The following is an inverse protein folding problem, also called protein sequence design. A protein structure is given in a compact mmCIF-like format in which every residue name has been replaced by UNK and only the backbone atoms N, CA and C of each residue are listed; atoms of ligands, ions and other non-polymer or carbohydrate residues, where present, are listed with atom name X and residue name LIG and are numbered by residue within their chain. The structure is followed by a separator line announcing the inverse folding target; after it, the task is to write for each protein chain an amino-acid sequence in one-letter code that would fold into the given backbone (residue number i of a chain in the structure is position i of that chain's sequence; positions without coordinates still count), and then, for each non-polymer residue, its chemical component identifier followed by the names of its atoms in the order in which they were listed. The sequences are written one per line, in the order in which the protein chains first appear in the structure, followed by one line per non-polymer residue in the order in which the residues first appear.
data_IF_189588816443
#
_entry.id   IF_189588816443
#
_cell.length_a   1.000
_cell.length_b   1.000
_cell.length_c   1.000
_cell.angle_alpha   90.00
_cell.angle_beta   90.00
_cell.angle_gamma   90.00
#
_symmetry.space_group_name_H-M   'P 1'
#
loop_
_entity.id
_entity.type
_entity.pdbx_description
1 polymer ?
#
# COMPACT_ATOMS: atom_id res chain seq x y z
N UNK A 1 -6.76 7.00 9.95
CA UNK A 1 -5.83 5.95 9.74
C UNK A 1 -4.43 6.94 9.88
N UNK A 2 -4.09 8.14 9.77
CA UNK A 2 -3.45 9.13 10.08
C UNK A 2 -2.82 9.15 11.51
N UNK A 3 -4.24 9.52 12.18
CA UNK A 3 -4.56 9.61 13.48
C UNK A 3 -4.52 8.21 14.13
N UNK A 4 -4.10 7.34 13.86
CA UNK A 4 -4.36 6.00 14.17
C UNK A 4 -2.85 5.32 14.63
N UNK A 5 -1.58 6.40 13.93
CA UNK A 5 -0.29 5.71 13.98
C UNK A 5 0.40 6.74 14.52
N UNK A 6 0.11 7.79 13.89
CA UNK A 6 1.21 8.99 14.49
C UNK A 6 1.07 8.96 15.81
N UNK A 7 2.28 9.79 16.79
CA UNK A 7 2.24 9.26 18.33
C UNK A 7 1.91 11.20 19.21
N UNK A 8 0.49 11.67 18.41
CA UNK A 8 -0.09 12.40 19.05
C UNK A 8 -1.61 12.16 19.34
N UNK A 9 -2.41 12.98 19.92
CA UNK A 9 -3.46 12.68 20.05
C UNK A 9 -4.43 14.00 20.09
N UNK A 10 -4.19 15.07 19.43
CA UNK A 10 -4.58 15.95 18.48
C UNK A 10 -5.68 15.27 16.93
N UNK A 11 -6.53 15.23 17.22
CA UNK A 11 -7.26 14.60 16.04
C UNK A 11 -7.53 15.41 14.73
N UNK A 12 -7.34 15.14 13.37
CA UNK A 12 -7.28 15.69 12.51
C UNK A 12 -8.50 15.82 12.25
N UNK A 13 -9.14 17.00 10.91
CA UNK A 13 -10.28 16.87 9.98
C UNK A 13 -10.85 15.10 9.69
N UNK A 14 -12.01 14.81 10.07
CA UNK A 14 -12.77 13.29 9.86
C UNK A 14 -11.27 12.24 10.21
N UNK A 15 -10.75 12.76 11.73
CA UNK A 15 -9.52 11.46 12.08
C UNK A 15 -10.31 11.38 13.28
N UNK A 16 -9.61 10.58 14.40
CA UNK A 16 -9.77 10.31 15.72
C UNK A 16 -8.63 9.33 16.16
N UNK A 17 -9.07 9.81 17.48
CA UNK A 17 -7.90 9.60 18.48
C UNK A 17 -8.46 8.54 19.77
N UNK A 18 -7.37 8.71 20.93
CA UNK A 18 -7.74 7.74 21.83
C UNK A 18 -8.76 8.28 22.70
N UNK A 19 -9.22 9.63 22.43
CA UNK A 19 -10.49 10.14 23.19
C UNK A 19 -12.01 9.78 22.64
N UNK A 20 -11.73 9.13 21.25
CA UNK A 20 -12.71 8.55 20.44
C UNK A 20 -13.03 7.69 20.53
N UNK A 21 -12.31 6.53 20.47
CA UNK A 21 -11.90 5.61 20.84
C UNK A 21 -12.57 4.92 22.35
N UNK A 22 -12.75 5.31 23.16
CA UNK A 22 -12.65 5.33 24.51
C UNK A 22 -14.05 5.64 24.68
N UNK A 23 -14.73 6.17 23.97
CA UNK A 23 -16.28 6.52 24.17
C UNK A 23 -17.39 5.52 23.46
N UNK A 24 -16.19 4.13 22.86
CA UNK A 24 -17.30 3.37 22.18
C UNK A 24 -17.99 2.44 23.08
N UNK A 25 -18.88 1.33 22.64
CA UNK A 25 -19.64 0.57 23.42
C UNK A 25 -18.61 -0.25 24.02
N UNK A 26 -17.57 -0.46 23.29
CA UNK A 26 -16.32 -1.57 23.77
C UNK A 26 -15.13 -0.63 23.66
N UNK A 27 -14.80 0.21 24.61
CA UNK A 27 -13.63 1.07 24.40
C UNK A 27 -12.15 -0.02 24.27
N UNK A 28 -11.40 1.20 23.59
CA UNK A 28 -10.10 0.95 23.11
C UNK A 28 -9.02 2.11 23.03
N UNK A 29 -7.97 2.44 23.06
CA UNK A 29 -7.14 3.38 22.31
C UNK A 29 -6.57 3.45 20.77
N UNK A 30 -6.17 4.57 20.34
CA UNK A 30 -5.47 4.90 19.52
C UNK A 30 -3.85 3.74 19.11
N UNK A 31 -3.80 3.33 18.39
CA UNK A 31 -2.41 2.51 18.53
C UNK A 31 -1.31 3.66 19.22
N UNK A 32 -2.05 5.02 17.64
CA UNK A 32 -0.52 5.28 18.15
C UNK A 32 1.23 5.25 17.53
N UNK A 33 1.09 4.12 17.00
CA UNK A 33 1.69 3.41 16.30
C UNK A 33 1.67 2.64 14.83
N UNK A 34 2.42 1.89 14.27
CA UNK A 34 2.68 1.71 12.87
C UNK A 34 1.57 0.24 12.90
N UNK A 35 0.60 -0.15 12.08
CA UNK A 35 0.20 -1.93 11.62
C UNK A 35 0.90 -2.96 11.87
N UNK A 36 0.67 -3.92 12.82
CA UNK A 36 1.71 -4.85 12.88
C UNK A 36 0.42 -5.65 11.68
N UNK A 37 -0.99 -5.77 11.71
CA UNK A 37 -1.37 -6.57 10.61
C UNK A 37 -2.41 -5.57 9.93
N UNK A 38 -2.86 -5.92 8.78
CA UNK A 38 -3.80 -5.69 7.68
C UNK A 38 -5.30 -5.50 8.87
N UNK A 39 -5.35 -6.58 9.45
CA UNK A 39 -6.70 -6.68 10.11
C UNK A 39 -6.69 -5.31 10.96
N UNK A 40 -5.75 -4.74 11.67
CA UNK A 40 -6.35 -3.77 12.39
C UNK A 40 -6.47 -2.27 11.73
N UNK A 41 -6.38 -2.20 10.20
CA UNK A 41 -7.89 -1.45 9.81
C UNK A 41 -9.47 -1.16 9.79
N UNK A 42 -9.71 -2.26 10.42
CA UNK A 42 -11.08 -2.56 11.20
C UNK A 42 -11.17 -1.68 12.46
N UNK A 43 -10.75 -1.40 13.32
CA UNK A 43 -10.55 -0.62 14.14
C UNK A 43 -10.63 0.87 14.06
N UNK A 44 -10.05 1.35 12.69
CA UNK A 44 -10.04 2.87 12.61
C UNK A 44 -11.17 3.21 12.26
N UNK A 45 -11.30 4.60 12.49
CA UNK A 45 -13.27 5.56 12.59
C UNK A 45 -13.20 5.00 10.77
N UNK A 46 -14.49 4.57 10.39
CA UNK A 46 -14.64 4.74 9.28
C UNK A 46 -14.35 4.23 8.41
N UNK A 47 -13.89 3.04 8.83
CA UNK A 47 -13.24 1.67 7.98
C UNK A 47 -14.46 0.69 8.30
N UNK A 48 -15.57 0.39 7.61
CA UNK A 48 -16.55 -0.38 8.00
C UNK A 48 -16.21 -1.73 7.05
N UNK A 49 -16.82 -3.20 7.71
CA UNK A 49 -16.71 -4.29 6.69
C UNK A 49 -16.45 -4.32 5.11
N UNK A 50 -17.10 -3.31 4.60
CA UNK A 50 -17.18 -3.19 3.07
C UNK A 50 -16.32 -2.84 2.76
N UNK A 51 -16.11 -1.36 3.14
CA UNK A 51 -14.50 -0.56 2.78
C UNK A 51 -13.78 -1.41 3.37
N UNK A 52 -13.47 -2.44 4.34
CA UNK A 52 -12.54 -2.84 4.52
C UNK A 52 -12.00 -4.21 3.22
N UNK A 53 -13.14 -4.63 2.58
CA UNK A 53 -12.89 -6.01 1.52
C UNK A 53 -12.61 -5.37 0.25
N UNK A 54 -13.30 -3.99 0.54
CA UNK A 54 -12.92 -3.04 -1.03
C UNK A 54 -11.14 -3.14 -0.70
N UNK A 55 -10.71 -2.49 0.34
CA UNK A 55 -9.15 -2.35 0.43
C UNK A 55 -8.31 -3.52 0.18
N UNK A 56 -9.01 -4.14 0.69
CA UNK A 56 -7.69 -5.40 1.46
C UNK A 56 -7.04 -5.72 0.07
N UNK A 57 -6.92 -5.86 -1.33
CA UNK A 57 -6.53 -6.33 -2.54
C UNK A 57 -5.67 -5.00 -2.46
N UNK A 58 -5.42 -3.92 -2.08
CA UNK A 58 -4.31 -2.58 -2.55
C UNK A 58 -3.79 -2.09 -1.40
N UNK A 59 -3.35 -2.64 -0.50
CA UNK A 59 -3.15 -1.91 0.83
C UNK A 59 -1.92 -3.12 1.66
N UNK A 60 -1.12 -2.86 2.16
CA UNK A 60 0.21 -3.35 3.17
C UNK A 60 0.51 -2.77 4.23
N UNK A 61 0.54 -3.84 5.07
CA UNK A 61 1.61 -2.93 6.42
C UNK A 61 3.09 -3.29 5.82
N UNK A 62 3.48 -4.82 5.24
CA UNK A 62 4.78 -4.96 5.25
C UNK A 62 5.27 -3.91 3.89
N UNK A 63 5.78 -2.96 3.69
CA UNK A 63 6.49 -2.46 3.01
C UNK A 63 7.51 -1.02 3.14
N UNK A 64 8.45 -1.02 2.38
CA UNK A 64 9.01 0.05 2.34
C UNK A 64 8.63 1.97 2.56
N UNK A 65 7.75 1.80 2.32
CA UNK A 65 6.96 3.17 1.92
C UNK A 65 6.31 3.50 0.44
N UNK A 66 7.12 3.05 -0.21
CA UNK A 66 7.01 3.56 -1.72
C UNK A 66 6.21 2.46 -2.28
N UNK A 67 5.61 2.77 -3.63
CA UNK A 67 4.84 1.97 -4.47
C UNK A 67 5.43 1.18 -5.40
N UNK A 68 5.85 -0.01 -5.48
CA UNK A 68 6.65 -0.26 -6.65
C UNK A 68 5.82 -0.13 -7.88
N UNK A 69 6.40 0.46 -9.03
CA UNK A 69 5.55 0.65 -10.67
C UNK A 69 5.58 -0.30 -11.64
N UNK A 70 6.57 -1.30 -11.09
CA UNK A 70 6.45 -2.43 -12.32
C UNK A 70 5.29 -3.29 -11.58
N UNK A 71 4.68 -3.61 -10.28
CA UNK A 71 3.83 -4.50 -9.94
C UNK A 71 2.56 -4.10 -9.77
N UNK A 72 2.46 -2.75 -9.25
CA UNK A 72 0.96 -1.87 -8.75
C UNK A 72 0.28 -2.37 -10.04
N UNK A 73 -0.95 -2.50 -8.86
CA UNK A 73 -2.04 -2.80 -9.92
C UNK A 73 -2.73 -1.28 -9.80
N UNK A 74 -3.51 -1.74 -11.11
CA UNK A 74 -4.19 -0.12 -11.34
C UNK A 74 -4.69 0.77 -10.48
N UNK A 75 -5.27 0.38 -9.77
CA UNK A 75 -6.15 0.93 -8.58
C UNK A 75 -5.23 1.56 -7.84
N UNK A 76 -3.70 1.50 -8.02
CA UNK A 76 -2.82 1.83 -6.75
C UNK A 76 -2.28 2.59 -7.63
N UNK A 77 -1.96 2.69 -8.72
CA UNK A 77 -1.15 3.75 -9.92
C UNK A 77 -1.85 5.08 -9.93
N UNK A 78 -3.27 4.86 -10.05
CA UNK A 78 -4.87 5.86 -9.83
C UNK A 78 -4.47 6.76 -8.79
N UNK A 79 -4.29 5.80 -7.46
CA UNK A 79 -4.05 7.04 -5.95
C UNK A 79 -3.19 7.29 -6.04
N UNK A 80 -1.83 6.99 -6.57
CA UNK A 80 -0.67 8.18 -6.61
C UNK A 80 -0.39 9.81 -6.97
N UNK A 81 -1.84 9.69 -7.21
CA UNK A 81 -2.07 11.32 -7.29
C UNK A 81 -3.15 12.33 -6.84
N UNK A 82 -3.28 11.49 -5.84
CA UNK A 82 -4.16 11.71 -5.19
C UNK A 82 -4.05 13.48 -4.10
N UNK A 83 -2.81 13.74 -4.08
CA UNK A 83 -2.58 14.45 -3.40
C UNK A 83 -2.57 15.94 -3.43
N UNK A 84 -2.80 17.05 -2.59
CA UNK A 84 -2.65 18.36 -2.96
C UNK A 84 -1.75 18.92 -3.70
N UNK A 85 -0.57 18.67 -3.87
CA UNK A 85 0.56 19.43 -4.60
C UNK A 85 0.41 18.72 -6.32
N UNK A 86 -0.25 17.58 -6.52
CA UNK A 86 -0.75 16.65 -7.10
C UNK A 86 -1.42 17.04 -8.04
N UNK A 87 -2.95 17.96 -7.58
CA UNK A 87 -4.02 18.85 -7.76
C UNK A 87 -3.85 19.19 -9.21
N UNK A 88 -2.84 19.91 -9.34
CA UNK A 88 -2.59 21.38 -10.31
C UNK A 88 -1.66 20.41 -11.29
N UNK A 89 -1.36 19.10 -11.42
CA UNK A 89 -0.99 18.47 -12.19
C UNK A 89 -1.62 17.63 -13.18
N UNK A 90 -2.79 17.09 -12.65
CA UNK A 90 -3.65 16.49 -13.25
C UNK A 90 -3.48 14.78 -12.22
N UNK A 91 -4.50 14.03 -12.61
CA UNK A 91 -4.44 12.88 -11.99
C UNK A 91 -3.89 11.90 -12.91
N UNK A 92 -3.44 10.77 -12.30
CA UNK A 92 -3.48 9.54 -13.32
C UNK A 92 -4.67 8.90 -13.31
N UNK A 93 -5.21 8.90 -14.00
CA UNK A 93 -6.75 8.68 -14.64
C UNK A 93 -6.55 7.00 -15.03
N UNK A 94 -7.77 6.39 -15.35
CA UNK A 94 -7.79 5.23 -15.73
C UNK A 94 -6.92 4.67 -16.79
N UNK A 95 -6.81 5.82 -17.91
CA UNK A 95 -6.13 5.97 -19.13
C UNK A 95 -5.03 5.82 -19.23
N UNK A 96 -4.33 6.11 -18.40
CA UNK A 96 -3.00 6.63 -17.78
C UNK A 96 -2.02 5.39 -17.32
N UNK A 97 -3.29 4.73 -16.67
CA UNK A 97 -2.38 3.65 -15.47
C UNK A 97 -2.71 2.68 -16.67
N UNK A 98 -3.78 2.48 -17.62
CA UNK A 98 -3.65 1.17 -18.45
C UNK A 98 -1.85 1.65 -19.05
N UNK A 99 -1.69 2.88 -19.76
CA UNK A 99 -0.41 2.78 -20.61
C UNK A 99 0.25 2.74 -19.92
N UNK A 100 0.75 2.73 -18.29
CA UNK A 100 1.92 2.94 -17.94
C UNK A 100 2.05 0.87 -17.51
N UNK A 101 0.96 0.11 -17.12
CA UNK A 101 0.59 -1.24 -17.26
C UNK A 101 1.16 -1.88 -18.62
N UNK A 102 0.64 -1.63 -19.68
CA UNK A 102 0.74 -1.79 -21.04
C UNK A 102 2.65 -1.77 -21.26
N UNK A 103 3.68 -0.16 -21.04
CA UNK A 103 4.43 -0.13 -21.40
C UNK A 103 5.62 -1.01 -20.52
N UNK A 104 5.01 -1.18 -19.27
CA UNK A 104 6.14 -2.11 -18.46
C UNK A 104 5.83 -2.68 -18.60
N UNK A 105 5.18 -3.76 -19.64
CA UNK A 105 5.50 -5.45 -19.87
C UNK A 105 6.21 -5.32 -20.76
N UNK A 106 6.37 -4.79 -21.51
CA UNK A 106 7.75 -4.47 -22.84
C UNK A 106 9.06 -3.82 -21.89
N UNK A 107 8.57 -2.94 -21.36
CA UNK A 107 10.18 -2.22 -20.96
C UNK A 107 10.17 -2.32 -19.55
N UNK A 108 10.53 -3.29 -18.73
CA UNK A 108 10.54 -2.85 -16.97
C UNK A 108 11.30 -1.71 -16.86
N UNK A 109 10.95 -1.00 -15.72
CA UNK A 109 11.50 0.32 -15.01
C UNK A 109 12.50 0.04 -14.36
N UNK A 110 13.66 0.04 -14.78
CA UNK A 110 14.98 0.27 -13.88
C UNK A 110 15.31 0.77 -12.62
N UNK A 111 14.27 2.74 -13.08
CA UNK A 111 14.57 3.35 -12.61
C UNK A 111 13.50 4.70 -13.00
N UNK A 112 12.98 5.12 -10.90
CA UNK A 112 11.44 4.88 -10.93
C UNK A 112 11.36 6.57 -11.98
N UNK A 113 12.36 7.39 -12.25
CA UNK A 113 12.39 8.40 -13.47
C UNK A 113 12.13 7.93 -14.92
N UNK A 114 11.86 6.57 -15.27
CA UNK A 114 11.74 6.06 -16.42
C UNK A 114 10.15 6.38 -16.55
N UNK A 115 9.53 6.32 -15.65
CA UNK A 115 7.88 6.75 -15.88
C UNK A 115 7.69 7.68 -16.78
N UNK A 116 8.62 8.77 -16.90
CA UNK A 116 8.27 9.84 -17.71
C UNK A 116 8.28 9.29 -19.26
N UNK A 117 9.14 8.08 -19.73
CA UNK A 117 9.41 7.39 -20.77
C UNK A 117 7.55 6.84 -21.51
N UNK A 118 7.13 6.89 -20.48
CA UNK A 118 5.70 6.53 -21.33
C UNK A 118 5.01 7.87 -21.72
N UNK A 119 4.68 8.91 -21.00
CA UNK A 119 4.13 10.31 -21.59
C UNK A 119 5.08 11.58 -21.17
N UNK A 120 4.88 12.59 -22.31
CA UNK A 120 5.07 14.00 -21.15
C UNK A 120 4.39 14.66 -20.45
N UNK A 121 2.94 13.67 -20.19
CA UNK A 121 2.80 13.81 -18.52
C UNK A 121 2.94 13.06 -17.72
N UNK A 122 3.41 12.69 -17.51
CA UNK A 122 4.16 11.52 -16.67
C UNK A 122 5.66 12.18 -16.27
N UNK A 123 5.87 12.24 -17.45
CA UNK A 123 7.59 13.31 -16.77
C UNK A 123 7.19 14.78 -16.19
N UNK A 124 6.47 15.21 -16.71
CA UNK A 124 5.90 16.55 -16.02
C UNK A 124 5.49 16.02 -14.39
N UNK A 125 4.63 15.40 -14.03
CA UNK A 125 3.91 14.75 -12.54
C UNK A 125 5.12 14.71 -12.16
N UNK A 126 6.29 13.19 -12.13
CA UNK A 126 7.32 13.04 -12.08
C UNK A 126 8.16 14.38 -11.16
N UNK A 127 8.62 15.04 -12.29
CA UNK A 127 9.61 15.90 -11.90
C UNK A 127 9.02 17.20 -11.45
N UNK A 128 7.54 17.58 -11.36
CA UNK A 128 6.97 18.60 -10.58
C UNK A 128 6.55 18.43 -9.11
N UNK A 129 6.17 17.17 -8.99
CA UNK A 129 5.26 16.79 -8.00
C UNK A 129 5.92 15.38 -6.74
N UNK A 130 5.21 15.16 -5.93
CA UNK A 130 5.96 14.45 -4.76
C UNK A 130 5.95 13.50 -5.44
N UNK A 131 5.20 12.79 -6.33
CA UNK A 131 5.17 11.67 -7.11
C UNK A 131 6.46 10.58 -7.15
N UNK A 132 7.94 11.35 -7.03
CA UNK A 132 9.17 10.93 -7.10
C UNK A 132 9.14 10.17 -5.46
N UNK A 133 8.74 10.97 -4.60
CA UNK A 133 9.13 10.00 -3.15
C UNK A 133 8.25 8.88 -2.88
N UNK A 134 7.03 8.54 -3.62
CA UNK A 134 5.87 7.65 -3.25
C UNK A 134 6.43 6.53 -4.39
N UNK A 135 7.05 6.39 -5.50
CA UNK A 135 7.38 5.23 -5.99
C UNK A 135 8.72 4.75 -5.91
N UNK A 136 8.98 3.42 -6.56
CA UNK A 136 10.01 2.54 -6.51
C UNK A 136 9.80 1.91 -7.63
N UNK A 137 11.07 1.10 -8.05
CA UNK A 137 11.01 0.05 -8.89
C UNK A 137 11.35 -1.30 -8.53
N UNK A 138 11.99 -1.43 -7.27
CA UNK A 138 11.95 -2.76 -6.66
C UNK A 138 11.24 -2.56 -5.47
N UNK A 139 11.50 -3.76 -5.09
CA UNK A 139 10.79 -4.18 -3.30
C UNK A 139 11.71 -5.29 -2.82
N UNK A 140 12.37 -4.98 -1.38
CA UNK A 140 12.61 -5.91 -0.23
C UNK A 140 11.39 -6.68 0.30
N UNK A 141 10.36 -6.39 -0.12
CA UNK A 141 9.11 -6.91 1.11
C UNK A 141 8.53 -8.05 -0.08
N UNK A 142 8.02 -8.95 0.33
CA UNK A 142 7.91 -10.29 -0.52
C UNK A 142 6.51 -11.04 0.72
N UNK A 143 4.92 -11.55 -0.31
CA UNK A 143 4.34 -12.25 0.12
C UNK A 143 4.96 -13.44 -0.67
N UNK A 144 4.72 -14.57 -0.16
CA UNK A 144 4.47 -15.72 -0.53
C UNK A 144 3.50 -16.64 -0.03
N UNK A 145 2.83 -17.30 -0.81
CA UNK A 145 1.46 -18.44 -0.57
C UNK A 145 1.78 -19.45 -1.11
N UNK A 146 1.96 -20.76 -0.35
CA UNK A 146 2.24 -21.89 -1.14
C UNK A 146 1.43 -22.80 -0.83
N UNK A 147 1.03 -23.79 -1.18
CA UNK A 147 0.12 -24.84 -0.61
C UNK A 147 0.67 -26.36 -1.10
N UNK A 148 0.40 -27.42 -0.21
CA UNK A 148 0.98 -28.48 -0.05
C UNK A 148 -0.14 -29.42 0.17
N UNK A 149 -0.48 -30.56 -0.70
CA UNK A 149 -1.53 -31.89 -0.74
C UNK A 149 -0.80 -33.02 -0.33
N UNK A 150 -1.28 -33.80 0.65
CA UNK A 150 -0.84 -35.25 1.20
C UNK A 150 -2.13 -35.56 1.24
N UNK A 151 -2.29 -36.78 0.92
CA UNK A 151 -3.54 -37.71 0.84
C UNK A 151 -4.60 -37.01 0.89
N UNK A 152 -4.67 -36.02 0.23
CA UNK A 152 -5.69 -35.21 0.05
C UNK A 152 -6.42 -34.14 0.86
N UNK A 153 -5.28 -34.09 2.22
CA UNK A 153 -5.03 -32.68 2.94
C UNK A 153 -4.36 -31.66 2.08
N UNK A 154 -4.92 -30.27 1.88
CA UNK A 154 -4.15 -29.37 1.67
C UNK A 154 -4.18 -28.29 2.95
N UNK A 155 -2.54 -27.64 2.90
CA UNK A 155 -2.55 -26.85 3.63
C UNK A 155 -1.82 -25.72 2.76
N UNK A 156 -2.59 -24.39 2.98
CA UNK A 156 -1.91 -23.25 2.84
C UNK A 156 -1.01 -22.29 3.91
N UNK A 157 0.08 -22.07 3.48
CA UNK A 157 0.45 -21.02 4.36
C UNK A 157 0.93 -19.99 3.51
N UNK A 158 0.87 -19.03 4.03
CA UNK A 158 0.61 -17.46 3.70
C UNK A 158 1.98 -16.86 4.88
N UNK A 159 3.10 -16.30 4.25
CA UNK A 159 4.09 -15.86 4.71
C UNK A 159 4.71 -14.54 4.28
N UNK A 160 5.34 -13.36 4.92
CA UNK A 160 5.44 -12.36 4.69
C UNK A 160 7.36 -12.57 4.78
N UNK A 161 8.12 -12.15 3.57
CA UNK A 161 9.80 -11.89 3.49
C UNK A 161 10.38 -10.99 3.43
N UNK A 162 11.32 -10.57 4.16
CA UNK A 162 11.94 -9.43 3.69
C UNK A 162 13.11 -9.87 3.37
N UNK A 163 13.73 -9.51 2.15
CA UNK A 163 14.88 -9.79 1.68
C UNK A 163 15.94 -8.46 1.94
N UNK A 164 17.11 -9.33 2.31
CA UNK A 164 18.45 -8.41 2.91
C UNK A 164 19.60 -9.09 2.24
N UNK A 165 20.03 -8.36 1.24
CA UNK A 165 21.38 -8.95 0.59
C UNK A 165 20.12 -10.11 -0.31
N UNK A 166 21.16 -11.31 -0.38
CA UNK A 166 20.86 -12.32 -0.90
C UNK A 166 19.84 -13.14 -0.47
N UNK A 167 19.40 -12.85 1.48
CA UNK A 167 18.83 -13.94 1.79
C UNK A 167 17.25 -13.68 2.20
N UNK A 168 16.46 -14.05 2.91
CA UNK A 168 14.62 -13.81 2.98
C UNK A 168 14.99 -14.03 4.34
N UNK A 169 14.70 -13.28 4.91
CA UNK A 169 14.26 -13.14 6.42
C UNK A 169 12.99 -13.18 6.51
N UNK A 170 12.15 -14.60 7.29
CA UNK A 170 10.91 -14.41 7.21
C UNK A 170 10.51 -13.70 8.46
N UNK A 171 9.34 -13.13 8.57
CA UNK A 171 8.84 -11.74 9.76
C UNK A 171 7.70 -12.65 10.21
N UNK A 172 6.47 -12.97 9.40
CA UNK A 172 5.83 -13.78 9.53
C UNK A 172 4.99 -14.41 8.90
N UNK A 173 4.49 -15.44 9.30
CA UNK A 173 3.83 -16.65 8.43
C UNK A 173 2.67 -17.33 9.36
N UNK A 174 1.25 -17.84 8.80
CA UNK A 174 0.29 -18.50 9.10
C UNK A 174 -0.33 -19.38 8.56
N UNK A 175 -0.25 -20.68 9.20
CA UNK A 175 -1.31 -21.51 8.29
C UNK A 175 -2.92 -21.41 8.34
N UNK A 176 -3.27 -21.28 6.75
CA UNK A 176 -4.81 -21.52 6.53
C UNK A 176 -5.25 -23.12 7.11
#
# INVERSE_FOLDING_TARGET
VVDWQDNDENPRVGGAESSYYLRLPNPYQAKNDLFDTIGELRLVRGVTAEVFEKLLPFVTVSSSGMVNINTAPREVLMSLSAGADLAEAGPIDAKTADEIIAYRQDHPFTTANQIGNVSPFLRDLYARTLLRNLVDVRSTYFHVRSSGDVGGTVRTIDAIGIRVGNEVQWRFWRIE
#
